data_IF_679057297541
#
_entry.id   IF_679057297541
#
_cell.length_a   1.000
_cell.length_b   1.000
_cell.length_c   1.000
_cell.angle_alpha   90.00
_cell.angle_beta   90.00
_cell.angle_gamma   90.00
#
_symmetry.space_group_name_H-M   'P 1'
#
loop_
_entity.id
_entity.type
_entity.pdbx_description
1 polymer ?
#
# COMPACT_ATOMS: atom_id res chain seq x y z
N UNK A 1 -8.99 -13.47 23.27
CA UNK A 1 -8.62 -11.95 22.45
C UNK A 1 -7.17 -12.16 21.55
N UNK A 2 -7.54 -12.43 20.48
CA UNK A 2 -6.27 -12.31 19.49
C UNK A 2 -5.41 -10.88 19.33
N UNK A 3 -3.80 -11.06 20.31
CA UNK A 3 -3.24 -9.99 20.58
C UNK A 3 -2.90 -9.19 19.38
N UNK A 4 -3.29 -8.19 18.41
CA UNK A 4 -3.31 -7.43 17.46
C UNK A 4 -1.53 -6.95 17.63
N UNK A 5 -1.03 -7.86 16.70
CA UNK A 5 0.59 -7.37 16.83
C UNK A 5 0.80 -6.01 16.07
N UNK A 6 1.08 -5.17 16.11
CA UNK A 6 1.32 -4.15 15.67
C UNK A 6 2.96 -3.63 15.47
N UNK A 7 3.51 -4.25 14.11
CA UNK A 7 4.43 -4.06 14.07
C UNK A 7 4.47 -2.08 13.67
N UNK A 8 5.97 -2.22 13.96
CA UNK A 8 6.09 -0.56 13.14
C UNK A 8 6.25 -0.21 11.70
N UNK A 9 5.83 0.44 11.77
CA UNK A 9 5.36 0.77 10.10
C UNK A 9 6.59 0.74 9.18
N UNK A 10 6.38 0.35 8.27
CA UNK A 10 7.70 -0.27 7.44
C UNK A 10 7.76 0.81 6.02
N UNK A 11 8.58 1.66 6.21
CA UNK A 11 9.00 2.36 4.77
C UNK A 11 10.00 2.44 4.01
N UNK A 12 9.44 3.08 2.98
CA UNK A 12 9.86 3.14 1.15
C UNK A 12 10.38 4.34 0.82
N UNK A 13 11.69 4.39 0.46
CA UNK A 13 12.27 6.05 -0.24
C UNK A 13 11.88 5.62 -1.66
N UNK A 14 11.37 6.31 -2.53
CA UNK A 14 11.10 6.18 -4.00
C UNK A 14 11.07 7.55 -4.98
N UNK A 15 11.79 7.10 -6.55
CA UNK A 15 11.54 8.06 -6.68
C UNK A 15 10.52 8.89 -7.34
N UNK A 16 10.03 9.98 -7.57
CA UNK A 16 8.90 10.73 -8.58
C UNK A 16 9.41 11.41 -9.31
N UNK A 17 8.90 10.55 -10.96
CA UNK A 17 10.08 11.75 -11.65
C UNK A 17 8.94 12.83 -12.32
N UNK A 18 9.42 13.81 -12.67
CA UNK A 18 9.18 14.82 -13.04
C UNK A 18 7.97 14.81 -14.26
N UNK A 19 6.78 15.56 -14.10
CA UNK A 19 5.32 15.46 -14.82
C UNK A 19 4.85 13.83 -14.53
N UNK A 20 5.28 13.11 -13.33
CA UNK A 20 4.46 12.63 -13.09
C UNK A 20 3.04 13.04 -12.50
N UNK A 21 1.99 12.26 -12.53
CA UNK A 21 0.19 12.75 -12.08
C UNK A 21 0.18 11.65 -11.35
N UNK A 22 0.25 10.48 -10.97
CA UNK A 22 -0.36 9.48 -10.91
C UNK A 22 1.37 8.48 -9.83
N UNK A 23 0.41 8.13 -8.61
CA UNK A 23 1.03 7.10 -7.87
C UNK A 23 -0.10 6.03 -7.53
N UNK A 24 0.34 4.64 -8.08
CA UNK A 24 -0.03 3.68 -7.81
C UNK A 24 0.85 2.47 -7.00
N UNK A 25 0.08 1.82 -5.75
CA UNK A 25 0.43 0.97 -4.48
C UNK A 25 -0.27 0.14 -5.05
N UNK A 26 0.07 -0.78 -5.08
CA UNK A 26 -0.41 -2.16 -4.40
C UNK A 26 0.32 -3.53 -3.94
N UNK A 27 -0.30 -4.05 -3.16
CA UNK A 27 -0.13 -4.93 -2.20
C UNK A 27 -1.08 -5.96 -1.79
N UNK A 28 -0.04 -7.31 -1.89
CA UNK A 28 -0.65 -8.74 -1.49
C UNK A 28 0.14 -9.20 -0.87
N UNK A 29 -1.29 -10.15 0.02
CA UNK A 29 -0.57 -10.25 1.25
C UNK A 29 -1.49 -11.95 1.21
N UNK A 30 -1.46 -12.51 2.07
CA UNK A 30 -1.71 -14.37 2.59
C UNK A 30 -2.51 -13.52 3.83
N UNK A 31 -3.26 -14.06 4.18
CA UNK A 31 -4.35 -14.33 5.53
C UNK A 31 -5.47 -12.86 5.43
N UNK A 32 -6.34 -12.80 6.54
CA UNK A 32 -7.22 -11.64 6.81
C UNK A 32 -6.67 -10.61 7.95
N UNK A 33 -5.19 -10.28 7.54
CA UNK A 33 -4.69 -8.63 7.92
C UNK A 33 -5.06 -7.66 6.94
N UNK A 34 -4.23 -6.92 7.67
CA UNK A 34 -4.65 -5.29 6.93
C UNK A 34 -3.03 -4.89 6.56
N UNK A 35 -3.07 -3.69 5.45
CA UNK A 35 -2.03 -2.78 5.26
C UNK A 35 -2.82 -1.25 5.06
N UNK A 36 -2.53 -0.09 5.97
CA UNK A 36 -2.70 0.58 5.62
C UNK A 36 -1.29 1.62 5.21
N UNK A 37 -2.09 2.46 4.30
CA UNK A 37 -0.93 3.07 3.13
C UNK A 37 -1.28 4.75 3.31
N UNK A 38 0.14 5.29 3.43
CA UNK A 38 0.65 6.55 3.62
C UNK A 38 1.73 6.97 2.82
N UNK A 39 1.51 8.27 2.22
CA UNK A 39 2.46 8.76 0.87
C UNK A 39 3.31 10.15 1.66
N UNK A 40 4.52 10.17 2.08
CA UNK A 40 5.11 11.50 2.30
C UNK A 40 5.87 12.15 1.35
N UNK A 41 5.35 13.38 0.73
CA UNK A 41 5.86 14.28 0.23
C UNK A 41 6.68 14.94 0.78
N UNK A 42 7.45 15.84 0.02
CA UNK A 42 8.36 16.60 0.75
C UNK A 42 7.28 18.12 1.85
N UNK A 43 5.88 18.37 1.55
CA UNK A 43 5.81 19.13 2.13
C UNK A 43 4.03 18.99 2.28
N UNK A 44 4.28 17.90 2.08
CA UNK A 44 2.13 17.19 1.94
C UNK A 44 2.13 15.06 2.23
N UNK A 45 1.28 15.37 3.39
CA UNK A 45 1.20 13.92 3.43
C UNK A 45 0.13 13.31 2.68
N UNK A 46 -0.08 12.30 2.01
CA UNK A 46 -1.64 11.87 1.51
C UNK A 46 -1.91 9.88 2.47
N UNK A 47 -3.22 10.28 2.57
CA UNK A 47 -3.19 8.80 2.99
C UNK A 47 -4.61 8.46 2.85
N UNK A 48 -4.88 7.21 2.70
CA UNK A 48 -5.81 6.57 1.73
C UNK A 48 -7.41 7.35 1.99
N UNK A 49 -7.47 8.46 2.30
CA UNK A 49 -8.29 9.41 2.41
C UNK A 49 -8.36 9.97 0.91
N UNK A 50 -6.79 10.33 0.29
CA UNK A 50 -6.78 11.32 -0.62
C UNK A 50 -6.32 10.18 -2.00
N UNK A 51 -6.63 8.91 -1.64
CA UNK A 51 -6.29 7.98 -2.99
C UNK A 51 -8.07 6.79 -3.11
N UNK A 52 -7.53 7.18 -4.35
CA UNK A 52 -8.85 5.72 -4.90
C UNK A 52 -8.41 4.49 -4.23
N UNK A 53 -9.15 3.30 -3.32
CA UNK A 53 -8.51 2.64 -2.88
C UNK A 53 -9.58 1.67 -3.28
N UNK A 54 -9.07 0.65 -3.73
CA UNK A 54 -9.38 -0.70 -4.43
C UNK A 54 -9.22 -1.93 -3.75
N UNK A 55 -9.80 -2.43 -2.54
CA UNK A 55 -9.71 -4.09 -1.98
C UNK A 55 -10.62 -5.18 -2.53
N UNK A 56 -9.70 -6.69 -2.66
CA UNK A 56 -10.05 -7.90 -3.29
C UNK A 56 -9.64 -8.91 -2.14
N UNK A 57 -10.00 -9.93 -1.84
CA UNK A 57 -10.33 -10.74 -1.17
C UNK A 57 -10.82 -12.03 -1.99
N UNK A 58 -10.15 -12.56 -1.92
CA UNK A 58 -10.15 -14.14 -3.23
C UNK A 58 -9.93 -15.39 -2.02
N UNK A 59 -10.68 -16.30 -1.99
CA UNK A 59 -11.08 -17.19 -0.89
C UNK A 59 -10.99 -18.42 -1.53
N UNK A 60 -9.42 -19.32 -1.31
CA UNK A 60 -9.01 -20.62 -2.52
C UNK A 60 -9.84 -21.17 -1.20
N UNK A 61 -10.56 -22.19 -1.81
CA UNK A 61 -11.42 -23.39 -1.32
C UNK A 61 -10.57 -24.71 -1.70
N UNK A 62 -10.11 -25.78 -1.02
CA UNK A 62 -9.08 -27.14 -1.88
C UNK A 62 -9.38 -27.62 -0.54
N UNK A 63 -10.24 -29.05 -0.79
CA UNK A 63 -10.53 -30.03 0.66
C UNK A 63 -10.83 -29.21 1.49
N UNK A 64 -10.43 -29.51 2.68
CA UNK A 64 -10.63 -28.79 3.87
C UNK A 64 -9.93 -27.45 4.67
N UNK A 65 -9.06 -27.70 3.69
CA UNK A 65 -8.07 -25.84 3.55
C UNK A 65 -8.60 -24.70 2.87
N UNK A 66 -8.96 -23.87 3.45
CA UNK A 66 -9.13 -22.56 3.46
C UNK A 66 -7.48 -21.35 3.27
N UNK A 67 -7.68 -20.90 1.93
CA UNK A 67 -7.42 -19.66 1.91
C UNK A 67 -7.35 -18.16 1.79
N UNK A 68 -6.75 -17.53 2.20
CA UNK A 68 -7.17 -15.92 1.80
C UNK A 68 -6.01 -15.52 1.12
N UNK A 69 -6.12 -14.71 0.32
CA UNK A 69 -5.30 -14.09 -0.85
C UNK A 69 -6.24 -12.57 -0.85
N UNK A 70 -5.42 -12.37 -0.34
CA UNK A 70 -5.87 -10.52 -0.15
C UNK A 70 -5.04 -9.43 -1.26
N UNK A 71 -5.72 -8.52 -1.23
CA UNK A 71 -5.23 -7.24 -2.50
C UNK A 71 -5.42 -6.20 -2.09
N UNK A 72 -5.04 -5.01 -2.14
CA UNK A 72 -5.44 -3.78 -2.03
C UNK A 72 -4.35 -2.84 -2.84
N UNK A 73 -5.20 -1.86 -3.66
CA UNK A 73 -4.57 -0.82 -4.71
C UNK A 73 -5.03 0.50 -4.13
N UNK A 74 -4.08 0.88 -3.95
CA UNK A 74 -4.19 2.36 -3.41
C UNK A 74 -3.78 3.89 -4.93
N UNK A 75 -4.48 4.50 -5.41
CA UNK A 75 -3.96 4.72 -6.74
C UNK A 75 -4.43 6.51 -6.12
N UNK A 76 -3.37 7.32 -5.84
CA UNK A 76 -3.09 8.70 -6.01
C UNK A 76 -3.28 9.49 -6.98
N UNK A 77 -4.10 10.91 -7.30
CA UNK A 77 -3.92 11.77 -8.16
C UNK A 77 -3.29 12.57 -7.82
N UNK A 78 -1.87 13.76 -8.58
CA UNK A 78 -1.33 14.68 -7.70
C UNK A 78 -0.79 15.30 -9.29
N UNK A 79 -0.85 16.74 -8.81
CA UNK A 79 -0.45 17.67 -9.88
C UNK A 79 0.66 17.40 -10.41
N UNK A 80 1.18 17.50 -11.84
CA UNK A 80 2.21 17.12 -12.43
C UNK A 80 3.85 17.76 -11.12
N UNK A 81 4.82 16.77 -11.01
CA UNK A 81 5.55 17.29 -9.99
C UNK A 81 6.20 18.15 -11.19
N UNK A 82 7.25 19.47 -10.29
CA UNK A 82 7.89 20.56 -11.49
C UNK A 82 9.14 20.06 -11.82
N UNK A 83 10.15 18.76 -10.42
CA UNK A 83 11.22 18.52 -10.74
C UNK A 83 11.36 16.86 -10.15
N UNK A 84 12.20 16.60 -10.20
CA UNK A 84 12.41 15.38 -9.55
C UNK A 84 12.51 14.98 -8.48
N UNK A 85 11.93 14.29 -7.60
CA UNK A 85 11.83 13.99 -5.81
C UNK A 85 11.83 13.30 -5.44
N UNK A 86 12.12 13.16 -4.10
CA UNK A 86 12.23 11.68 -3.23
C UNK A 86 10.78 12.02 -2.81
N UNK A 87 10.06 11.08 -2.45
CA UNK A 87 8.84 10.50 -1.69
C UNK A 87 9.16 9.52 -0.79
N UNK A 88 8.52 9.23 0.56
CA UNK A 88 8.21 7.89 1.24
C UNK A 88 6.68 7.16 1.69
N UNK A 89 6.92 6.08 1.19
CA UNK A 89 5.71 5.37 1.33
C UNK A 89 6.23 4.84 2.77
N UNK A 90 4.66 4.98 3.29
CA UNK A 90 4.79 4.76 5.00
C UNK A 90 3.67 3.47 4.66
N UNK A 91 3.69 2.08 5.25
CA UNK A 91 3.05 0.50 5.29
C UNK A 91 2.71 0.41 6.84
N UNK A 92 1.28 0.21 7.79
CA UNK A 92 0.96 0.00 8.70
C UNK A 92 0.67 -0.96 8.35
N UNK A 93 1.36 -2.42 9.41
CA UNK A 93 0.82 -3.89 8.86
C UNK A 93 0.20 -4.21 10.00
N UNK A 94 -0.99 -5.09 9.87
CA UNK A 94 -1.87 -5.61 11.24
C UNK A 94 -1.91 -6.96 10.66
N UNK A 95 -1.26 -8.14 11.44
CA UNK A 95 -1.37 -9.50 11.41
C UNK A 95 -1.12 -9.92 10.20
N UNK A 96 0.04 -9.24 9.46
CA UNK A 96 0.59 -9.45 7.77
C UNK A 96 1.70 -10.39 8.12
N UNK A 97 2.44 -10.87 8.51
CA UNK A 97 3.99 -11.72 8.08
C UNK A 97 4.61 -11.67 6.87
N UNK A 98 3.87 -11.67 5.88
CA UNK A 98 4.49 -11.33 4.57
C UNK A 98 3.70 -10.95 3.36
N UNK A 99 3.93 -9.91 2.60
CA UNK A 99 3.42 -9.25 1.64
C UNK A 99 4.43 -9.29 0.37
N UNK A 100 3.75 -8.92 -0.93
CA UNK A 100 4.37 -8.16 -1.90
C UNK A 100 3.64 -6.69 -2.01
N UNK A 101 4.92 -5.79 -2.67
CA UNK A 101 4.58 -4.79 -2.59
C UNK A 101 5.03 -4.17 -3.82
N UNK A 102 4.23 -3.55 -4.72
CA UNK A 102 4.53 -3.12 -6.37
C UNK A 102 4.19 -1.02 -5.81
N UNK A 103 5.29 -0.17 -6.66
CA UNK A 103 4.75 0.74 -6.63
C UNK A 103 5.40 1.30 -8.19
N UNK A 104 4.12 1.87 -8.37
CA UNK A 104 4.22 2.56 -10.17
C UNK A 104 4.27 4.05 -9.82
N UNK A 105 5.03 4.43 -10.51
CA UNK A 105 4.76 6.34 -10.92
C UNK A 105 4.76 6.56 -12.74
N UNK A 106 3.66 7.35 -12.43
CA UNK A 106 3.23 7.49 -14.15
C UNK A 106 2.62 9.05 -14.25
#
# INVERSE_FOLDING_TARGET
MLQETYLAPITFNFKVRKGATQICIECLWLGLGSIEVKIQALNKIYTEKDMKVTERTTINVSGLTIEYHCYKKCVLTIPPVAEDEFWRLELALLNIPEYQLTIEVS
#
